data_IF_004198629067
#
_entry.id   IF_004198629067
#
_cell.length_a   1.000
_cell.length_b   1.000
_cell.length_c   1.000
_cell.angle_alpha   90.00
_cell.angle_beta   90.00
_cell.angle_gamma   90.00
#
_symmetry.space_group_name_H-M   'P 1'
#
loop_
_entity.id
_entity.type
_entity.pdbx_description
1 polymer ?
#
# COMPACT_ATOMS: atom_id res chain seq x y z
N UNK A 1 54.57 43.43 7.64
CA UNK A 1 54.75 43.43 6.14
C UNK A 1 53.31 43.63 5.69
N UNK A 2 53.55 44.84 5.41
CA UNK A 2 52.43 45.62 4.40
C UNK A 2 53.07 45.28 2.54
N UNK A 3 51.83 45.57 2.07
CA UNK A 3 52.17 45.61 0.34
C UNK A 3 51.45 45.03 -0.26
N UNK A 4 50.20 45.72 -0.52
CA UNK A 4 49.41 46.39 -1.68
C UNK A 4 50.19 46.14 -3.84
N UNK A 5 48.94 46.21 -4.32
CA UNK A 5 48.83 46.09 -5.68
C UNK A 5 49.47 45.10 -6.56
N UNK A 6 48.64 44.78 -7.63
CA UNK A 6 48.16 45.33 -8.69
C UNK A 6 46.91 44.92 -9.80
N UNK A 7 45.86 45.63 -10.41
CA UNK A 7 45.31 45.40 -11.38
C UNK A 7 45.83 44.87 -12.98
N UNK A 8 45.35 43.88 -13.51
CA UNK A 8 45.19 44.40 -14.91
C UNK A 8 43.92 43.79 -15.19
N UNK A 9 43.35 44.77 -16.02
CA UNK A 9 42.12 45.08 -16.75
C UNK A 9 42.41 44.56 -18.22
N UNK A 10 41.53 43.73 -19.21
CA UNK A 10 41.70 43.65 -20.37
C UNK A 10 40.44 43.60 -20.94
N UNK A 11 39.53 44.41 -21.63
CA UNK A 11 38.79 44.95 -22.03
C UNK A 11 38.60 43.90 -23.39
N UNK A 12 36.97 43.03 -24.04
CA UNK A 12 37.13 42.82 -25.15
C UNK A 12 35.31 42.73 -25.03
N UNK A 13 34.69 43.28 -25.91
CA UNK A 13 33.52 43.22 -25.54
C UNK A 13 32.37 42.17 -26.42
N UNK A 14 31.49 41.53 -26.37
CA UNK A 14 30.17 41.42 -26.68
C UNK A 14 29.35 40.82 -26.22
N UNK A 15 28.19 41.84 -25.78
CA UNK A 15 26.90 42.17 -25.92
C UNK A 15 26.53 41.84 -27.20
N UNK A 16 25.67 40.73 -27.34
CA UNK A 16 25.20 41.02 -28.48
C UNK A 16 24.78 39.12 -28.93
N UNK A 17 24.13 38.08 -28.14
CA UNK A 17 23.28 37.20 -28.74
C UNK A 17 22.68 36.36 -27.67
N UNK A 18 21.67 37.09 -27.06
CA UNK A 18 21.18 36.05 -26.10
C UNK A 18 19.40 36.55 -25.55
N UNK A 19 18.94 37.07 -26.77
CA UNK A 19 18.27 37.55 -26.73
C UNK A 19 17.47 37.03 -28.05
N UNK A 20 16.95 35.34 -27.41
CA UNK A 20 15.49 34.83 -28.22
C UNK A 20 15.82 33.48 -27.56
N UNK A 21 14.96 33.04 -26.36
CA UNK A 21 14.73 31.66 -25.55
C UNK A 21 13.30 31.93 -24.45
N UNK A 22 12.88 30.87 -24.51
CA UNK A 22 11.50 30.87 -23.55
C UNK A 22 11.66 30.36 -22.21
N UNK A 23 12.79 31.58 -21.30
CA UNK A 23 13.04 31.42 -20.29
C UNK A 23 12.11 31.38 -18.85
N UNK A 24 11.14 32.22 -18.89
CA UNK A 24 10.19 32.92 -18.09
C UNK A 24 8.92 31.61 -17.69
N UNK A 25 8.86 31.53 -18.49
CA UNK A 25 7.57 29.96 -18.26
C UNK A 25 8.15 28.58 -18.44
N UNK A 26 9.14 28.05 -18.39
CA UNK A 26 10.04 26.97 -18.07
C UNK A 26 10.17 27.22 -16.54
N UNK A 27 10.82 28.50 -16.29
CA UNK A 27 10.77 28.28 -14.93
C UNK A 27 10.40 28.26 -13.86
N UNK A 28 8.67 28.90 -14.72
CA UNK A 28 7.15 28.97 -13.74
C UNK A 28 7.11 27.72 -13.89
N UNK A 29 7.16 26.67 -14.85
CA UNK A 29 6.43 25.50 -14.47
C UNK A 29 6.97 24.75 -14.13
N UNK A 30 8.42 24.65 -13.43
CA UNK A 30 9.49 23.97 -13.10
C UNK A 30 9.24 24.14 -11.47
N UNK A 31 8.74 25.70 -11.08
CA UNK A 31 8.53 25.94 -9.62
C UNK A 31 7.40 25.14 -9.60
N UNK A 32 6.79 25.59 -10.09
CA UNK A 32 5.06 24.65 -10.16
C UNK A 32 4.86 23.38 -9.70
N UNK A 33 5.95 22.81 -10.44
CA UNK A 33 5.51 21.06 -10.45
C UNK A 33 6.64 20.31 -8.72
N UNK A 34 7.52 21.46 -8.30
CA UNK A 34 8.48 20.95 -7.78
C UNK A 34 7.45 20.99 -6.38
N UNK A 35 6.74 22.37 -6.53
CA UNK A 35 5.73 22.81 -5.44
C UNK A 35 4.55 21.34 -5.81
N UNK A 36 4.02 21.21 -6.87
CA UNK A 36 2.80 19.66 -6.74
C UNK A 36 3.76 18.81 -6.46
N UNK A 37 5.18 18.68 -6.14
CA UNK A 37 5.70 17.04 -5.80
C UNK A 37 5.71 17.49 -4.18
N UNK A 38 5.83 18.57 -3.53
CA UNK A 38 6.25 18.34 -2.05
C UNK A 38 4.52 18.27 -1.35
N UNK A 39 3.20 18.47 -2.57
CA UNK A 39 1.95 18.08 -1.99
C UNK A 39 1.69 17.19 -2.28
N UNK A 40 2.31 16.27 -3.14
CA UNK A 40 1.81 14.99 -3.54
C UNK A 40 2.45 14.06 -2.38
N UNK A 41 4.08 14.47 -1.82
CA UNK A 41 4.46 13.84 -1.07
C UNK A 41 3.76 13.72 0.87
N UNK A 42 3.58 15.35 1.20
CA UNK A 42 2.87 15.61 2.68
C UNK A 42 1.64 15.11 2.53
N UNK A 43 0.48 14.57 1.32
CA UNK A 43 -0.47 13.62 1.28
C UNK A 43 -0.18 12.36 1.44
N UNK A 44 0.80 11.47 0.82
CA UNK A 44 1.53 10.00 0.82
C UNK A 44 1.68 9.75 2.06
N UNK A 45 2.19 11.23 3.58
CA UNK A 45 2.63 10.61 4.47
C UNK A 45 1.22 10.73 5.29
N UNK A 46 0.14 11.82 5.17
CA UNK A 46 -0.51 11.53 5.76
C UNK A 46 -1.39 10.56 5.57
N UNK A 47 -1.82 10.19 4.17
CA UNK A 47 -2.30 8.78 4.20
C UNK A 47 -2.30 7.70 4.86
N UNK A 48 -0.40 7.64 4.69
CA UNK A 48 0.34 6.36 5.66
C UNK A 48 0.07 6.54 7.02
N UNK A 49 0.01 7.63 7.12
CA UNK A 49 -0.07 7.62 8.92
C UNK A 49 -1.92 7.61 9.18
N UNK A 50 -2.70 8.09 8.58
CA UNK A 50 -4.21 7.36 8.68
C UNK A 50 -4.35 5.92 8.41
N UNK A 51 -3.83 5.57 7.28
CA UNK A 51 -4.08 4.06 7.24
C UNK A 51 -3.53 3.50 8.27
N UNK A 52 -2.38 3.55 8.85
CA UNK A 52 -1.56 3.03 9.91
C UNK A 52 -2.66 2.94 11.13
N UNK A 53 -3.46 3.99 11.88
CA UNK A 53 -4.26 4.47 12.42
C UNK A 53 -5.47 3.27 12.77
N UNK A 54 -6.17 3.19 11.38
CA UNK A 54 -7.63 2.96 10.77
C UNK A 54 -7.59 1.40 10.55
N UNK A 55 -6.48 0.80 9.45
CA UNK A 55 -6.28 0.28 8.79
C UNK A 55 -7.00 -0.29 7.13
N UNK A 56 -8.25 1.34 7.09
CA UNK A 56 -8.89 1.21 6.17
C UNK A 56 -8.53 2.67 6.19
N UNK A 57 -9.06 3.40 4.69
CA UNK A 57 -9.25 4.39 4.24
C UNK A 57 -10.65 4.62 3.95
N UNK A 58 -11.43 5.49 4.57
CA UNK A 58 -12.65 5.55 3.83
C UNK A 58 -13.35 6.21 3.15
N UNK A 59 -14.69 6.60 2.41
CA UNK A 59 -14.51 7.47 1.23
C UNK A 59 -15.05 8.30 1.81
N UNK A 60 -15.45 8.59 3.25
CA UNK A 60 -15.49 9.50 4.14
C UNK A 60 -14.33 10.62 3.99
N UNK A 61 -13.38 10.31 4.56
CA UNK A 61 -11.83 10.65 4.78
C UNK A 61 -11.49 11.42 3.29
N UNK A 62 -11.38 10.52 2.24
CA UNK A 62 -10.54 10.00 0.99
C UNK A 62 -11.57 11.83 0.17
N UNK A 63 -12.46 11.77 0.51
CA UNK A 63 -13.59 12.76 -0.18
C UNK A 63 -12.96 14.48 0.14
N UNK A 64 -12.31 14.24 1.52
CA UNK A 64 -12.17 15.81 2.20
C UNK A 64 -11.00 15.41 3.23
N UNK A 65 -9.69 15.43 3.31
CA UNK A 65 -8.63 15.72 4.11
C UNK A 65 -7.84 17.22 4.26
N UNK A 66 -7.46 17.71 5.17
CA UNK A 66 -6.68 19.16 5.09
C UNK A 66 -5.66 18.22 5.98
N UNK A 67 -4.36 18.67 4.93
CA UNK A 67 -2.95 18.51 5.05
C UNK A 67 -1.57 19.79 5.54
N UNK A 68 -1.99 20.23 6.15
CA UNK A 68 -1.68 21.82 6.21
C UNK A 68 -1.49 23.02 5.48
N UNK A 69 -2.21 22.55 3.88
CA UNK A 69 -2.10 23.44 2.62
C UNK A 69 -3.79 23.70 2.14
N UNK A 70 -4.57 23.17 3.26
CA UNK A 70 -6.16 23.63 3.18
C UNK A 70 -6.84 22.03 2.76
N UNK A 71 -7.97 21.94 2.81
CA UNK A 71 -9.01 20.77 2.44
C UNK A 71 -9.01 20.72 0.59
N UNK A 72 -8.00 19.51 0.56
CA UNK A 72 -8.28 18.71 -0.63
C UNK A 72 -8.73 17.17 -1.13
N UNK A 73 -9.08 16.88 -1.92
CA UNK A 73 -10.24 15.83 -2.26
C UNK A 73 -9.01 14.85 -2.87
N UNK A 74 -8.90 13.78 -2.13
CA UNK A 74 -8.32 12.40 -2.80
C UNK A 74 -8.85 11.77 -3.60
N UNK A 75 -10.15 11.39 -3.46
CA UNK A 75 -11.05 10.31 -4.26
C UNK A 75 -12.21 10.91 -4.74
N UNK A 76 -12.72 11.06 -6.51
CA UNK A 76 -14.03 11.24 -6.39
C UNK A 76 -14.74 10.09 -6.58
N UNK A 77 -15.91 10.71 -6.27
CA UNK A 77 -17.40 9.79 -5.98
C UNK A 77 -17.53 9.30 -7.51
N UNK A 78 -17.72 7.98 -7.54
CA UNK A 78 -17.94 6.88 -9.01
C UNK A 78 -16.72 6.82 -9.96
N UNK A 79 -15.77 7.43 -9.86
CA UNK A 79 -14.72 7.73 -10.49
C UNK A 79 -13.30 6.71 -10.17
N UNK A 80 -12.82 5.77 -11.25
CA UNK A 80 -11.54 5.34 -10.94
C UNK A 80 -10.21 5.63 -11.03
N UNK A 81 -10.73 7.07 -11.99
CA UNK A 81 -9.19 7.75 -12.08
C UNK A 81 -10.03 9.83 -11.68
N UNK A 82 -9.01 9.77 -10.53
CA UNK A 82 -9.31 11.58 -9.66
C UNK A 82 -8.42 12.20 -10.68
N UNK A 83 -8.70 13.46 -11.38
CA UNK A 83 -7.42 13.88 -11.74
C UNK A 83 -7.64 15.87 -11.67
N UNK A 84 -7.01 16.08 -10.48
CA UNK A 84 -7.88 17.17 -9.47
C UNK A 84 -7.43 18.45 -10.80
N UNK A 85 -8.07 19.57 -11.24
CA UNK A 85 -7.50 20.77 -12.09
C UNK A 85 -5.93 21.14 -11.51
N UNK A 86 -5.89 21.71 -10.20
CA UNK A 86 -4.67 22.02 -9.77
C UNK A 86 -3.30 21.41 -10.30
N UNK A 87 -3.46 19.78 -10.00
CA UNK A 87 -2.11 19.26 -10.55
C UNK A 87 -2.15 18.95 -12.30
N UNK A 88 -0.81 18.94 -12.45
CA UNK A 88 -0.12 18.57 -13.74
C UNK A 88 -0.55 16.71 -14.13
N UNK A 89 -0.79 16.22 -13.17
CA UNK A 89 -1.12 14.90 -13.55
C UNK A 89 -1.89 14.17 -12.76
N UNK A 90 -2.39 13.16 -13.13
CA UNK A 90 -3.26 12.00 -12.08
C UNK A 90 -2.76 12.20 -11.01
N UNK A 91 -3.63 12.52 -9.69
CA UNK A 91 -3.66 12.19 -8.05
C UNK A 91 -3.36 10.97 -7.74
N UNK A 92 -4.32 9.96 -7.97
CA UNK A 92 -5.32 8.34 -7.26
C UNK A 92 -6.00 7.97 -8.58
N UNK A 93 -5.52 6.71 -8.81
CA UNK A 93 -6.58 5.65 -9.49
C UNK A 93 -6.80 4.74 -8.14
N UNK A 94 -8.31 4.11 -8.61
CA UNK A 94 -8.71 3.13 -8.12
C UNK A 94 -8.52 1.84 -8.66
N UNK A 95 -8.26 0.68 -8.08
CA UNK A 95 -8.17 -0.69 -8.67
C UNK A 95 -9.54 -1.68 -7.80
N UNK A 96 -10.40 -2.10 -8.33
CA UNK A 96 -11.14 -3.14 -7.53
C UNK A 96 -10.96 -4.64 -8.02
N UNK A 97 -10.38 -5.18 -6.95
CA UNK A 97 -10.37 -6.78 -7.38
C UNK A 97 -11.42 -7.59 -8.40
N UNK A 98 -12.86 -6.81 -7.88
CA UNK A 98 -14.18 -7.61 -8.07
C UNK A 98 -14.63 -6.98 -9.15
N UNK A 99 -13.87 -6.02 -9.56
CA UNK A 99 -14.53 -5.09 -11.09
C UNK A 99 -14.44 -5.70 -12.33
N UNK A 100 -14.71 -5.13 -12.93
CA UNK A 100 -15.06 -4.96 -14.76
C UNK A 100 -13.71 -5.33 -15.26
N UNK A 101 -12.62 -4.40 -14.75
CA UNK A 101 -11.61 -4.49 -15.42
C UNK A 101 -10.08 -5.26 -15.27
N UNK A 102 -9.76 -5.93 -16.12
CA UNK A 102 -8.60 -7.13 -15.98
C UNK A 102 -6.91 -6.30 -15.51
N UNK A 103 -7.50 -5.80 -14.16
CA UNK A 103 -6.83 -5.15 -13.54
C UNK A 103 -5.23 -6.30 -12.05
N UNK A 104 -4.50 -6.53 -12.97
CA UNK A 104 -3.59 -7.48 -12.09
C UNK A 104 -1.96 -7.26 -12.17
N UNK A 105 -1.53 -8.20 -11.18
CA UNK A 105 -0.02 -8.53 -11.69
C UNK A 105 -0.06 -10.34 -12.27
N UNK A 106 0.59 -9.70 -13.83
CA UNK A 106 0.80 -10.95 -14.45
C UNK A 106 2.26 -10.91 -14.68
N UNK A 107 2.42 -12.48 -14.41
CA UNK A 107 4.51 -13.02 -13.94
C UNK A 107 5.18 -12.58 -14.99
N UNK A 108 4.57 -12.34 -16.46
CA UNK A 108 5.23 -11.70 -17.58
C UNK A 108 5.39 -10.25 -17.41
N UNK A 109 4.99 -9.41 -16.43
CA UNK A 109 4.73 -7.77 -16.73
C UNK A 109 4.62 -7.32 -15.44
N UNK A 110 5.00 -5.67 -15.27
CA UNK A 110 4.64 -5.13 -14.22
C UNK A 110 2.99 -4.78 -14.30
N UNK A 111 2.58 -4.23 -13.26
CA UNK A 111 1.86 -4.28 -12.40
C UNK A 111 0.33 -3.73 -13.74
N UNK A 112 -0.59 -4.41 -14.35
CA UNK A 112 -1.27 -3.93 -15.54
C UNK A 112 -2.44 -2.82 -14.73
N UNK A 113 -2.95 -1.91 -15.53
CA UNK A 113 -4.13 -0.79 -15.28
C UNK A 113 -4.80 -0.65 -17.01
N UNK A 114 -6.18 -0.80 -16.42
CA UNK A 114 -6.64 -0.76 -17.83
C UNK A 114 -7.28 0.79 -17.72
N UNK A 115 -7.54 1.06 -19.17
CA UNK A 115 -8.02 2.03 -19.32
C UNK A 115 -9.37 2.77 -18.84
N UNK A 116 -10.15 4.12 -17.84
CA UNK A 116 -10.91 4.44 -18.02
C UNK A 116 -12.09 4.48 -19.67
N UNK A 117 -12.95 3.26 -19.02
CA UNK A 117 -13.76 3.49 -20.72
C UNK A 117 -14.36 4.00 -20.91
N UNK A 118 -14.62 4.05 -22.12
CA UNK A 118 -14.81 5.86 -22.87
C UNK A 118 -16.14 5.35 -23.76
N UNK A 119 -17.36 6.31 -24.61
CA UNK A 119 -18.50 5.91 -24.85
C UNK A 119 -17.83 5.28 -26.84
N UNK A 120 -18.47 4.65 -27.01
CA UNK A 120 -18.34 4.28 -28.02
C UNK A 120 -17.94 5.54 -29.41
N UNK A 121 -16.88 5.22 -29.72
CA UNK A 121 -16.78 6.10 -31.06
C UNK A 121 -15.62 7.56 -30.54
N UNK A 122 -15.44 7.49 -29.17
CA UNK A 122 -14.66 8.40 -28.64
C UNK A 122 -13.15 7.94 -28.67
N UNK A 123 -11.76 8.72 -28.92
CA UNK A 123 -10.61 7.78 -28.55
C UNK A 123 -10.73 7.62 -27.33
N UNK A 124 -10.34 6.33 -27.22
CA UNK A 124 -10.11 5.87 -25.83
C UNK A 124 -8.71 6.25 -24.73
N UNK A 125 -7.79 6.86 -25.39
CA UNK A 125 -6.81 7.41 -25.39
C UNK A 125 -7.12 9.01 -24.37
N UNK A 126 -8.39 9.21 -24.52
CA UNK A 126 -8.72 10.92 -23.97
C UNK A 126 -9.22 10.88 -22.73
N UNK A 127 -10.21 11.80 -22.30
CA UNK A 127 -10.75 11.39 -21.35
C UNK A 127 -9.71 11.72 -19.46
N UNK A 128 -10.09 10.70 -19.07
CA UNK A 128 -9.04 10.70 -17.74
C UNK A 128 -7.59 9.83 -18.16
N UNK A 129 -7.25 9.18 -18.80
CA UNK A 129 -6.72 8.68 -18.97
C UNK A 129 -5.69 9.90 -19.60
N UNK A 130 -5.55 10.91 -20.16
CA UNK A 130 -4.77 11.74 -20.77
C UNK A 130 -4.03 12.78 -19.42
N UNK A 131 -4.18 12.68 -18.36
CA UNK A 131 -3.84 13.06 -17.02
C UNK A 131 -2.97 12.09 -16.67
N UNK A 132 -3.20 10.74 -16.66
CA UNK A 132 -2.51 9.44 -16.40
C UNK A 132 -1.46 9.34 -17.04
N UNK A 133 -1.41 9.42 -18.25
CA UNK A 133 -0.18 9.59 -19.25
C UNK A 133 0.79 10.69 -19.36
N UNK A 134 0.65 12.06 -18.67
CA UNK A 134 1.11 13.27 -18.46
C UNK A 134 1.65 12.55 -16.64
N UNK A 135 0.95 11.80 -16.12
CA UNK A 135 1.55 11.49 -14.98
C UNK A 135 2.98 10.88 -15.57
N UNK A 136 2.41 9.60 -16.10
CA UNK A 136 3.83 9.11 -16.81
C UNK A 136 5.00 9.92 -17.42
N UNK A 137 4.23 10.88 -18.20
CA UNK A 137 5.42 11.75 -19.41
C UNK A 137 6.65 12.11 -17.92
N UNK A 138 5.72 12.94 -16.77
CA UNK A 138 6.85 13.54 -15.55
C UNK A 138 6.93 13.16 -14.83
N UNK A 139 7.01 11.60 -15.20
CA UNK A 139 7.61 10.66 -13.73
C UNK A 139 6.59 10.73 -12.44
N UNK A 140 5.63 11.59 -12.21
CA UNK A 140 4.97 11.70 -11.10
C UNK A 140 4.77 10.74 -10.24
N UNK A 141 4.69 10.71 -8.47
CA UNK A 141 3.80 9.78 -7.98
C UNK A 141 2.78 9.70 -7.71
N UNK A 142 2.42 8.83 -7.95
CA UNK A 142 0.62 8.70 -7.76
C UNK A 142 -0.28 7.72 -6.53
N UNK A 143 -1.24 7.68 -6.02
CA UNK A 143 -1.75 7.37 -4.95
C UNK A 143 -2.63 6.00 -5.36
N UNK A 144 -2.32 4.67 -5.77
CA UNK A 144 -3.72 3.49 -5.55
C UNK A 144 -4.29 2.96 -4.87
N UNK A 145 -5.56 3.49 -4.80
CA UNK A 145 -6.41 2.85 -4.07
C UNK A 145 -7.06 1.37 -4.47
N UNK A 146 -6.41 0.73 -3.69
CA UNK A 146 -6.96 -0.85 -3.68
C UNK A 146 -8.84 -0.79 -3.34
N UNK A 147 -9.61 -1.57 -3.37
CA UNK A 147 -10.47 -1.68 -2.93
C UNK A 147 -10.83 -2.67 -2.54
N UNK A 148 -10.99 -2.32 -0.50
CA UNK A 148 -11.09 -3.62 0.16
C UNK A 148 -12.80 -3.72 0.31
N UNK A 149 -13.42 -3.00 0.84
CA UNK A 149 -15.38 -3.06 0.67
C UNK A 149 -15.88 -1.94 0.04
N UNK A 150 -16.99 -1.50 -0.01
CA UNK A 150 -17.59 -0.70 -0.41
C UNK A 150 -17.41 0.81 0.21
N UNK A 151 -16.66 1.75 -0.09
CA UNK A 151 -16.15 2.37 0.51
C UNK A 151 -14.95 2.71 1.44
N UNK A 152 -14.48 1.68 1.42
CA UNK A 152 -13.01 0.93 2.07
C UNK A 152 -11.89 0.74 1.54
N UNK A 153 -10.91 1.55 1.72
CA UNK A 153 -9.82 1.32 0.71
C UNK A 153 -8.13 1.04 1.40
N UNK A 154 -7.22 0.04 0.53
CA UNK A 154 -5.87 0.47 1.23
C UNK A 154 -5.05 0.65 0.31
N UNK A 155 -4.29 1.99 0.56
CA UNK A 155 -3.30 3.05 0.21
C UNK A 155 -2.23 1.76 -0.53
N UNK A 156 -1.66 2.29 -2.13
CA UNK A 156 -0.57 1.74 -2.32
C UNK A 156 0.49 2.79 -2.86
N UNK A 157 1.41 3.26 -2.08
CA UNK A 157 1.88 4.65 -2.28
C UNK A 157 3.43 3.98 -2.07
N UNK A 158 4.33 4.91 -3.11
CA UNK A 158 4.23 5.64 -3.80
C UNK A 158 3.46 4.71 -5.50
N UNK A 159 2.74 5.03 -6.14
CA UNK A 159 2.81 3.87 -7.44
C UNK A 159 3.38 5.37 -8.77
N UNK A 160 3.98 4.39 -9.95
CA UNK A 160 4.61 4.95 -10.92
C UNK A 160 3.68 4.58 -12.18
N UNK A 161 3.38 5.41 -13.47
CA UNK A 161 3.05 4.97 -14.55
C UNK A 161 4.45 4.72 -15.17
N UNK A 162 4.70 3.63 -15.68
CA UNK A 162 6.25 3.45 -16.27
C UNK A 162 5.75 3.33 -17.98
N UNK A 163 4.75 2.60 -18.59
CA UNK A 163 4.41 2.31 -20.04
C UNK A 163 3.14 2.28 -20.06
N UNK A 164 2.95 2.71 -21.70
CA UNK A 164 1.47 3.03 -21.71
C UNK A 164 1.12 2.05 -22.75
N UNK A 165 0.60 0.85 -23.03
CA UNK A 165 0.46 0.18 -24.09
C UNK A 165 -1.10 0.47 -24.73
N UNK A 166 -0.85 1.34 -25.70
CA UNK A 166 -2.61 1.56 -26.55
C UNK A 166 -3.27 0.44 -27.09
N UNK A 167 -2.58 -0.60 -28.01
CA UNK A 167 -2.88 -1.36 -28.76
C UNK A 167 -3.56 -2.56 -27.18
N UNK A 168 -3.37 -2.34 -26.30
CA UNK A 168 -4.08 -3.42 -25.48
C UNK A 168 -5.15 -2.58 -24.25
N UNK A 169 -5.04 -1.08 -24.78
CA UNK A 169 -5.73 -0.54 -23.64
C UNK A 169 -5.53 -0.02 -22.49
N UNK A 170 -4.27 -0.25 -21.89
CA UNK A 170 -3.66 -0.29 -20.35
C UNK A 170 -2.42 0.71 -20.04
N UNK A 171 -1.79 0.91 -19.10
CA UNK A 171 -0.62 1.19 -18.18
C UNK A 171 -0.01 -0.22 -17.73
N UNK A 172 1.15 0.12 -17.62
CA UNK A 172 2.13 -0.89 -16.78
C UNK A 172 2.34 0.09 -15.68
N UNK A 173 2.44 0.29 -14.11
CA UNK A 173 2.39 0.57 -12.81
C UNK A 173 3.48 0.04 -12.29
N UNK A 174 4.60 0.67 -12.22
CA UNK A 174 5.65 0.58 -10.66
C UNK A 174 5.12 0.54 -9.73
N UNK A 175 4.67 -0.60 -8.91
CA UNK A 175 4.55 -0.28 -7.25
C UNK A 175 5.28 0.40 -5.98
N UNK A 176 6.49 0.40 -6.89
CA UNK A 176 7.81 0.82 -5.51
C UNK A 176 8.64 1.70 -6.40
N UNK A 177 9.56 2.86 -6.04
CA UNK A 177 9.97 3.18 -7.25
C UNK A 177 12.08 2.30 -7.51
N UNK A 178 12.01 1.35 -6.89
CA UNK A 178 12.81 0.25 -7.36
C UNK A 178 12.39 -0.36 -8.70
N UNK A 179 11.48 -0.33 -9.18
CA UNK A 179 10.56 -0.90 -9.97
C UNK A 179 10.57 0.02 -11.36
N UNK A 180 10.63 1.44 -10.94
CA UNK A 180 10.01 2.51 -11.75
C UNK A 180 11.09 2.42 -13.26
N UNK A 181 12.56 1.86 -12.93
CA UNK A 181 13.47 2.05 -14.18
C UNK A 181 13.72 0.47 -14.72
N UNK A 182 13.01 -0.47 -14.53
CA UNK A 182 13.34 -1.47 -15.50
C UNK A 182 13.62 -1.52 -16.79
N UNK A 183 14.17 -2.26 -17.56
CA UNK A 183 14.62 -1.75 -19.41
C UNK A 183 13.33 -2.23 -19.79
N UNK A 184 12.68 -3.18 -19.75
CA UNK A 184 11.83 -3.78 -20.35
C UNK A 184 10.61 -4.09 -19.08
N UNK A 185 9.38 -3.49 -18.90
CA UNK A 185 8.52 -3.66 -18.22
C UNK A 185 7.34 -4.52 -18.63
N UNK A 186 7.14 -4.57 -19.84
CA UNK A 186 6.21 -5.51 -20.46
C UNK A 186 6.83 -6.82 -20.65
N UNK A 187 8.04 -6.69 -20.54
CA UNK A 187 8.97 -8.25 -20.59
C UNK A 187 9.49 -8.90 -19.59
N UNK A 188 9.72 -9.62 -18.53
CA UNK A 188 10.21 -10.03 -17.30
C UNK A 188 11.25 -10.75 -17.53
N UNK A 189 12.54 -10.69 -16.90
CA UNK A 189 13.62 -12.01 -16.57
C UNK A 189 12.91 -12.82 -15.89
N UNK A 190 13.33 -13.94 -15.74
CA UNK A 190 13.09 -14.50 -14.59
C UNK A 190 13.50 -14.53 -13.32
N UNK A 191 14.29 -13.41 -13.04
CA UNK A 191 14.86 -13.06 -12.16
C UNK A 191 14.32 -11.92 -11.56
N UNK A 192 13.78 -10.92 -12.29
CA UNK A 192 13.02 -9.91 -12.53
C UNK A 192 11.71 -10.04 -12.18
N UNK A 193 10.81 -11.10 -12.74
CA UNK A 193 9.53 -11.90 -12.17
C UNK A 193 9.73 -12.13 -10.91
N UNK A 194 10.41 -12.79 -10.04
CA UNK A 194 10.31 -12.96 -8.68
C UNK A 194 10.99 -11.77 -7.80
N UNK A 195 11.58 -10.72 -8.32
CA UNK A 195 11.60 -9.56 -7.91
C UNK A 195 10.51 -8.89 -7.53
N UNK A 196 9.76 -8.57 -8.81
CA UNK A 196 8.47 -7.93 -8.89
C UNK A 196 7.61 -9.14 -7.95
N UNK A 197 7.13 -10.42 -8.08
CA UNK A 197 6.51 -10.69 -7.17
C UNK A 197 6.18 -10.44 -5.71
N UNK A 198 7.71 -10.63 -5.67
CA UNK A 198 8.09 -10.13 -3.84
C UNK A 198 7.54 -8.98 -3.80
N UNK A 199 7.46 -7.65 -4.68
CA UNK A 199 7.48 -6.21 -4.08
C UNK A 199 6.03 -5.95 -4.16
N UNK A 200 5.43 -6.76 -5.29
CA UNK A 200 3.71 -7.08 -5.26
C UNK A 200 3.12 -7.58 -3.93
N UNK A 201 3.68 -8.41 -3.56
CA UNK A 201 3.38 -9.45 -2.09
C UNK A 201 3.20 -8.28 -1.02
N UNK A 202 4.48 -7.71 -0.89
CA UNK A 202 4.54 -6.53 0.04
C UNK A 202 3.83 -5.35 -0.17
N UNK A 203 3.56 -5.08 -0.97
CA UNK A 203 3.06 -3.75 -1.23
C UNK A 203 1.69 -3.44 -1.46
N UNK A 204 0.92 -4.30 -2.44
CA UNK A 204 -0.30 -4.50 -2.42
C UNK A 204 -1.24 -6.22 -1.58
N UNK A 205 -0.27 -7.37 -1.68
CA UNK A 205 -1.15 -7.95 -1.30
C UNK A 205 -1.22 -8.28 0.32
N UNK A 206 -0.59 -7.90 0.94
CA UNK A 206 0.28 -8.05 2.72
C UNK A 206 -0.68 -6.84 3.14
N UNK A 207 -0.95 -5.54 2.32
CA UNK A 207 -1.71 -4.38 2.93
C UNK A 207 -3.10 -4.68 3.07
N UNK A 208 -3.81 -5.65 1.61
CA UNK A 208 -5.01 -5.80 1.05
C UNK A 208 -5.53 -6.62 2.61
N UNK A 209 -4.66 -7.84 2.61
CA UNK A 209 -5.13 -8.85 3.33
C UNK A 209 -5.13 -8.71 5.02
N UNK A 210 -4.02 -7.81 5.35
CA UNK A 210 -4.51 -6.75 6.72
C UNK A 210 -5.56 -5.82 6.62
N UNK A 211 -5.92 -5.31 5.96
CA UNK A 211 -7.33 -4.29 5.92
C UNK A 211 -8.09 -5.25 6.26
N UNK A 212 -8.55 -6.46 5.00
CA UNK A 212 -9.70 -7.24 4.76
C UNK A 212 -10.10 -7.61 7.13
N UNK A 213 -8.97 -8.52 7.79
CA UNK A 213 -8.81 -9.12 8.38
C UNK A 213 -8.64 -8.36 9.51
N UNK A 214 -8.49 -7.05 9.52
CA UNK A 214 -8.54 -6.67 10.84
C UNK A 214 -9.36 -5.13 10.89
N UNK A 215 -10.30 -5.42 9.72
CA UNK A 215 -11.79 -4.95 9.23
C UNK A 215 -12.43 -5.89 10.09
N UNK A 216 -12.59 -7.40 9.89
CA UNK A 216 -13.06 -8.46 10.03
C UNK A 216 -13.37 -8.58 11.47
N UNK A 217 -12.02 -8.21 12.37
CA UNK A 217 -12.09 -8.33 13.61
C UNK A 217 -12.00 -6.65 14.15
N UNK A 218 -12.97 -5.58 13.76
CA UNK A 218 -13.05 -4.57 14.80
C UNK A 218 -11.74 -3.66 15.07
N UNK A 219 -10.69 -4.13 14.26
CA UNK A 219 -9.58 -3.40 14.84
C UNK A 219 -9.19 -3.85 16.14
N UNK A 220 -9.03 -4.83 16.85
CA UNK A 220 -8.83 -5.49 18.08
C UNK A 220 -8.34 -6.97 18.24
N UNK A 221 -6.86 -6.63 18.91
CA UNK A 221 -6.43 -8.04 18.70
C UNK A 221 -7.46 -9.50 18.99
N UNK A 222 -7.67 -10.72 18.71
CA UNK A 222 -8.74 -12.05 18.68
C UNK A 222 -8.58 -12.45 20.27
N UNK A 223 -6.92 -12.77 20.41
CA UNK A 223 -6.31 -12.81 22.28
C UNK A 223 -6.60 -11.77 23.17
N UNK A 224 -6.63 -10.80 22.92
CA UNK A 224 -6.36 -9.82 24.47
C UNK A 224 -7.56 -8.65 24.48
N UNK A 225 -8.26 -8.34 23.23
CA UNK A 225 -9.07 -7.32 23.02
C UNK A 225 -7.95 -6.00 22.65
N UNK A 226 -7.16 -5.93 22.71
CA UNK A 226 -5.74 -4.51 22.53
C UNK A 226 -6.74 -4.02 21.25
N UNK A 227 -7.47 -2.93 21.49
CA UNK A 227 -7.85 -1.91 20.23
C UNK A 227 -7.13 -0.63 19.59
N UNK A 228 -5.74 -1.10 19.58
CA UNK A 228 -4.90 -0.32 18.81
C UNK A 228 -3.81 -0.48 17.95
N UNK A 229 -4.94 -0.60 16.52
CA UNK A 229 -4.59 -0.92 14.81
C UNK A 229 -3.07 -0.67 14.81
N UNK A 230 -2.38 0.39 14.99
CA UNK A 230 -0.89 0.15 14.90
C UNK A 230 -0.08 -0.82 15.74
N UNK A 231 -0.59 -1.43 16.71
CA UNK A 231 0.00 -2.50 17.55
C UNK A 231 -0.56 -4.26 17.31
N UNK A 232 -1.70 -3.90 15.60
CA UNK A 232 -2.26 -5.18 15.29
C UNK A 232 -1.58 -5.47 14.16
N UNK A 233 -1.58 -6.48 13.70
CA UNK A 233 -1.35 -7.44 12.64
C UNK A 233 -2.28 -8.43 12.08
N UNK A 234 -2.39 -9.04 10.71
CA UNK A 234 -3.50 -10.24 10.58
C UNK A 234 -2.35 -11.01 9.94
N UNK A 235 -2.19 -11.80 11.05
CA UNK A 235 -1.41 -13.24 11.33
C UNK A 235 -1.87 -14.44 10.23
N UNK A 236 -1.33 -14.86 9.65
CA UNK A 236 -1.66 -16.46 8.77
C UNK A 236 -2.27 -17.56 9.57
N UNK A 237 -2.85 -18.16 9.42
CA UNK A 237 -3.14 -19.39 10.14
C UNK A 237 -2.49 -20.65 9.44
N UNK A 238 -2.47 -20.62 8.48
CA UNK A 238 -1.75 -21.31 7.40
C UNK A 238 -0.87 -20.52 6.51
N UNK A 239 0.58 -20.75 6.62
CA UNK A 239 1.27 -19.98 5.82
C UNK A 239 0.71 -18.84 4.33
N UNK A 240 1.46 -17.83 4.22
CA UNK A 240 1.15 -16.94 2.75
C UNK A 240 1.78 -17.59 1.68
N UNK A 241 2.83 -18.53 1.93
CA UNK A 241 3.73 -18.98 0.92
C UNK A 241 3.00 -20.65 1.06
N UNK A 242 2.52 -21.28 1.32
CA UNK A 242 1.89 -22.65 1.15
C UNK A 242 0.65 -22.59 0.43
N UNK A 243 0.25 -24.08 -0.17
CA UNK A 243 -0.11 -24.77 -1.55
C UNK A 243 -1.72 -23.65 -1.29
N UNK A 244 -1.94 -23.70 0.18
CA UNK A 244 -3.15 -23.11 0.45
C UNK A 244 -3.57 -22.07 1.51
N UNK A 245 -2.27 -21.32 1.31
CA UNK A 245 -2.12 -19.69 2.27
C UNK A 245 -3.15 -18.83 1.73
N UNK A 246 -4.06 -19.07 1.04
CA UNK A 246 -4.82 -18.08 0.63
C UNK A 246 -5.15 -16.36 2.11
N UNK A 247 -4.64 -15.62 0.88
CA UNK A 247 -5.37 -14.54 1.75
C UNK A 247 -6.36 -14.05 1.85
N UNK A 248 -7.41 -15.01 2.57
CA UNK A 248 -8.92 -14.55 2.74
C UNK A 248 -8.91 -14.72 4.26
N UNK A 249 -9.79 -14.10 4.81
CA UNK A 249 -10.42 -13.70 5.91
C UNK A 249 -10.24 -14.76 6.84
N UNK A 250 -11.01 -15.95 6.59
CA UNK A 250 -10.91 -17.06 7.04
C UNK A 250 -9.71 -17.93 7.69
N UNK A 251 -8.77 -17.07 6.89
CA UNK A 251 -6.84 -18.15 6.86
C UNK A 251 -6.20 -16.52 7.94
N UNK A 252 -6.97 -15.47 8.25
CA UNK A 252 -6.42 -14.43 8.91
C UNK A 252 -6.98 -14.31 11.12
N UNK A 253 -6.13 -14.01 11.63
CA UNK A 253 -6.19 -13.96 12.72
C UNK A 253 -5.83 -12.27 12.72
N UNK A 254 -6.39 -11.38 13.71
CA UNK A 254 -5.99 -10.17 13.60
C UNK A 254 -5.25 -10.26 15.68
N UNK A 255 -4.39 -9.94 15.53
CA UNK A 255 -3.29 -10.61 16.50
C UNK A 255 -2.45 -9.12 16.91
N UNK A 256 -2.40 -8.58 18.18
CA UNK A 256 -1.21 -7.63 18.45
C UNK A 256 0.12 -8.30 18.40
N UNK A 257 1.22 -7.19 18.43
CA UNK A 257 2.51 -7.80 17.89
C UNK A 257 3.43 -9.09 18.95
N UNK A 258 2.64 -8.97 19.93
CA UNK A 258 2.94 -9.97 21.21
C UNK A 258 2.49 -11.48 21.10
N UNK A 259 1.00 -11.65 20.69
CA UNK A 259 0.30 -12.49 20.21
C UNK A 259 0.66 -12.82 18.74
N UNK A 260 1.45 -12.47 17.84
CA UNK A 260 1.85 -12.57 16.59
C UNK A 260 2.70 -13.16 16.88
N UNK A 261 3.59 -12.53 16.96
CA UNK A 261 4.95 -13.72 17.61
C UNK A 261 5.03 -14.94 18.60
N UNK A 262 3.93 -14.60 19.44
CA UNK A 262 3.53 -15.91 20.31
C UNK A 262 2.97 -17.03 18.89
N UNK A 263 2.04 -16.66 18.44
CA UNK A 263 1.86 -17.53 17.59
C UNK A 263 2.48 -18.23 16.57
N UNK A 264 3.49 -17.63 16.17
CA UNK A 264 4.74 -17.84 14.95
C UNK A 264 5.56 -18.63 15.74
N UNK A 265 5.79 -18.53 16.97
CA UNK A 265 6.92 -19.29 17.89
C UNK A 265 6.75 -20.97 18.53
N UNK A 266 5.18 -20.72 18.61
CA UNK A 266 4.61 -21.98 19.23
C UNK A 266 4.25 -21.71 20.56
N UNK A 267 4.65 -20.72 20.84
CA UNK A 267 4.57 -20.23 22.75
C UNK A 267 2.60 -20.30 22.70
N UNK A 268 2.37 -19.94 22.06
CA UNK A 268 0.46 -19.02 21.46
C UNK A 268 0.05 -20.32 20.57
N UNK A 269 -0.91 -21.02 21.01
CA UNK A 269 -1.74 -21.99 20.10
C UNK A 269 -2.99 -21.90 20.10
N UNK A 270 -3.76 -21.68 19.17
CA UNK A 270 -5.06 -22.09 19.16
C UNK A 270 -5.79 -23.04 18.55
N UNK A 271 -7.15 -24.07 19.48
CA UNK A 271 -7.36 -24.78 19.02
C UNK A 271 -8.69 -24.75 17.87
N UNK A 272 -8.96 -25.50 17.12
CA UNK A 272 -10.42 -25.59 16.32
C UNK A 272 -11.44 -25.22 17.10
N UNK A 273 -11.70 -25.44 18.67
CA UNK A 273 -12.66 -24.75 18.82
C UNK A 273 -12.65 -23.17 19.55
N UNK A 274 -11.82 -22.68 19.19
CA UNK A 274 -11.35 -21.02 18.99
C UNK A 274 -10.88 -21.14 21.04
N UNK A 275 -10.18 -21.88 20.96
CA UNK A 275 -9.57 -21.59 22.67
C UNK A 275 -7.76 -21.51 22.84
N UNK A 276 -7.93 -20.05 23.25
CA UNK A 276 -6.43 -20.36 23.26
C UNK A 276 -5.58 -20.98 24.54
N UNK A 277 -4.51 -21.65 23.61
CA UNK A 277 -3.72 -21.92 24.52
C UNK A 277 -2.42 -21.37 24.84
N UNK A 278 -1.68 -21.65 25.81
CA UNK A 278 -0.51 -21.76 25.86
C UNK A 278 0.90 -22.49 26.23
N UNK A 279 1.74 -22.68 25.85
CA UNK A 279 3.20 -23.75 26.02
C UNK A 279 3.27 -23.95 27.45
N UNK A 280 3.29 -24.99 27.87
CA UNK A 280 3.15 -25.74 29.36
C UNK A 280 4.56 -24.81 30.01
N UNK A 281 5.72 -25.11 29.36
CA UNK A 281 7.03 -24.58 29.59
C UNK A 281 6.95 -23.11 30.35
N UNK A 282 6.13 -22.07 29.59
CA UNK A 282 5.94 -21.03 29.75
C UNK A 282 5.06 -20.55 30.49
N UNK A 283 4.20 -21.17 30.73
CA UNK A 283 2.63 -21.24 32.33
C UNK A 283 4.25 -21.65 33.20
N UNK A 284 4.57 -22.27 33.38
CA UNK A 284 5.52 -22.69 34.45
C UNK A 284 6.86 -21.75 34.65
N UNK A 285 7.06 -20.81 33.74
CA UNK A 285 8.17 -19.70 34.05
C UNK A 285 7.56 -18.44 35.11
N UNK A 286 8.76 -17.94 35.52
CA UNK A 286 8.74 -17.11 36.57
C UNK A 286 9.26 -15.50 35.80
N UNK A 287 8.44 -14.57 35.48
CA UNK A 287 8.82 -13.51 35.19
C UNK A 287 8.49 -12.07 34.71
N UNK A 288 8.46 -11.32 34.31
CA UNK A 288 7.73 -9.95 35.13
C UNK A 288 6.28 -10.01 34.42
N UNK A 289 5.61 -8.56 34.44
CA UNK A 289 3.87 -8.15 34.01
C UNK A 289 3.64 -8.98 33.18
N UNK A 290 4.38 -8.76 31.76
CA UNK A 290 3.69 -8.92 30.56
C UNK A 290 4.01 -10.77 30.25
N UNK A 291 4.75 -11.11 30.80
CA UNK A 291 4.83 -13.00 30.48
C UNK A 291 3.18 -13.08 31.38
N UNK A 292 3.16 -12.96 32.58
CA UNK A 292 1.94 -12.92 33.52
C UNK A 292 0.78 -12.92 32.69
N UNK A 293 0.35 -11.05 32.63
CA UNK A 293 -0.52 -10.61 32.12
C UNK A 293 -1.07 -10.96 30.91
N UNK A 294 0.33 -10.98 29.78
CA UNK A 294 -0.12 -10.60 28.63
C UNK A 294 0.04 -12.34 27.52
N UNK A 295 0.38 -13.10 28.38
CA UNK A 295 0.48 -14.72 27.82
C UNK A 295 -0.05 -15.44 28.64
N UNK A 296 0.55 -15.67 30.06
CA UNK A 296 0.06 -16.49 30.60
C UNK A 296 -1.25 -17.09 30.90
N UNK A 297 -1.82 -15.44 31.35
CA UNK A 297 -3.91 -15.39 31.90
C UNK A 297 -4.59 -15.27 30.70
N UNK A 298 -3.59 -15.97 29.21
CA UNK A 298 -4.61 -15.83 28.07
C UNK A 298 -4.79 -17.11 27.90
N UNK A 299 -4.02 -18.52 28.53
CA UNK A 299 -4.44 -19.74 28.83
C UNK A 299 -5.63 -19.94 28.64
N UNK A 300 -6.29 -21.01 28.02
CA UNK A 300 -7.68 -21.05 27.75
C UNK A 300 -8.72 -19.78 28.21
N UNK A 301 -8.51 -18.94 27.57
CA UNK A 301 -9.81 -18.29 27.13
C UNK A 301 -9.94 -18.31 25.67
N UNK A 302 -11.65 -17.91 25.71
CA UNK A 302 -12.35 -17.91 24.30
C UNK A 302 -11.55 -17.17 23.33
N UNK A 303 -11.11 -17.18 22.28
CA UNK A 303 -10.80 -16.98 21.20
C UNK A 303 -11.59 -15.77 20.92
N UNK A 304 -11.30 -13.89 20.46
CA UNK A 304 -12.51 -13.43 19.76
C UNK A 304 -12.57 -13.73 18.74
N UNK A 305 -13.51 -14.22 18.10
CA UNK A 305 -13.90 -14.44 16.52
C UNK A 305 -15.17 -13.08 15.50
N UNK A 306 -14.71 -12.96 14.22
CA UNK A 306 -15.90 -12.33 13.73
C UNK A 306 -17.63 -12.68 13.74
N UNK A 307 -17.99 -11.72 14.02
CA UNK A 307 -19.87 -11.75 13.93
C UNK A 307 -19.94 -12.46 12.51
N UNK A 308 -19.61 -12.32 11.67
CA UNK A 308 -20.18 -12.83 10.12
C UNK A 308 -19.29 -14.34 10.34
N UNK A 309 -20.29 -15.57 10.24
CA UNK A 309 -19.75 -16.88 10.33
C UNK A 309 -18.79 -17.16 9.00
N UNK A 310 -18.76 -16.49 7.58
CA UNK A 310 -17.35 -16.80 6.75
C UNK A 310 -16.49 -15.89 7.00
N UNK A 311 -16.20 -14.89 7.49
CA UNK A 311 -14.94 -14.66 8.38
C UNK A 311 -14.42 -14.99 9.89
N UNK A 312 -15.27 -16.27 10.21
CA UNK A 312 -14.67 -16.76 11.27
C UNK A 312 -13.27 -17.26 11.12
N UNK A 313 -12.36 -17.74 11.65
CA UNK A 313 -11.17 -18.68 11.44
C UNK A 313 -11.94 -20.07 10.92
N UNK A 314 -11.35 -20.74 9.95
CA UNK A 314 -11.40 -21.42 9.55
C UNK A 314 -11.07 -22.81 10.44
N UNK A 315 -11.97 -23.51 10.27
CA UNK A 315 -11.36 -24.76 12.14
C UNK A 315 -10.22 -25.65 11.63
N UNK A 316 -10.56 -25.98 10.04
CA UNK A 316 -9.61 -27.05 9.40
C UNK A 316 -8.13 -26.12 9.72
N UNK A 317 -7.87 -25.37 9.35
CA UNK A 317 -6.31 -24.55 9.19
C UNK A 317 -6.36 -24.29 10.58
N UNK A 318 -7.04 -24.14 11.67
CA UNK A 318 -6.79 -24.26 12.76
C UNK A 318 -6.07 -25.49 13.67
N UNK A 319 -7.22 -26.23 13.49
CA UNK A 319 -6.69 -27.93 13.90
C UNK A 319 -5.37 -28.40 13.16
N UNK A 320 -5.19 -28.26 11.95
CA UNK A 320 -3.80 -28.39 11.35
C UNK A 320 -2.76 -27.22 11.62
N UNK A 321 -2.59 -26.27 12.03
CA UNK A 321 -1.86 -25.29 13.18
C UNK A 321 -1.20 -25.82 14.18
N UNK A 322 -2.40 -26.26 14.92
CA UNK A 322 -2.56 -26.76 16.18
C UNK A 322 -1.67 -28.12 16.37
N UNK A 323 -1.79 -28.73 15.96
CA UNK A 323 -1.28 -30.19 16.19
C UNK A 323 0.42 -29.51 16.01
N UNK A 324 0.51 -28.58 14.93
CA UNK A 324 2.46 -27.92 15.14
C UNK A 324 2.57 -27.72 16.26
N UNK A 325 1.68 -26.82 16.77
CA UNK A 325 1.92 -26.40 18.18
C UNK A 325 2.07 -27.30 19.28
N UNK A 326 1.05 -27.94 19.32
CA UNK A 326 1.26 -29.61 20.52
C UNK A 326 2.81 -30.32 20.17
N UNK A 327 2.97 -30.41 19.27
CA UNK A 327 4.87 -31.23 18.91
C UNK A 327 5.43 -29.90 19.18
N UNK A 328 5.65 -29.13 19.39
CA UNK A 328 6.52 -27.99 19.28
C UNK A 328 7.04 -28.43 21.47
N UNK A 329 5.98 -28.78 22.23
CA UNK A 329 5.77 -28.77 23.28
C UNK A 329 5.38 -28.71 24.43
#
# INVERSE_FOLDING_TARGET
MTGTISRIVSRVPLAKQLRKGTAPAKLGFVTDLSVELLKREALMHAIAAEFTQTAVLTSKWLGRVDFGFGPERIKDVGKGIWNPASYAGTLTIVSDPDGEYDDGAHGDSLYRYAYEKRPAGQDPRGGSNVKLRRAMQLGLPIIMLRKIHDGQFAPVMPVYVVKEEPEHQRFLLALDESLRFLPDPAHLTEDQRRYVERVVRQRLHQPEFRARVLGAYELKCAVCDLKKAPLIDAAHITADGAEDGLPVVANGLALCKIHHAAYDENILGISPDYVVHINGGVLSEVDGPMLKYGLQQMDRRALWVPRRAAHRPDKERLAHRFEAFKDAG
#
